data_IF_822539011311
#
_entry.id   IF_822539011311
#
_cell.length_a   1.000
_cell.length_b   1.000
_cell.length_c   1.000
_cell.angle_alpha   90.00
_cell.angle_beta   90.00
_cell.angle_gamma   90.00
#
_symmetry.space_group_name_H-M   'P 1'
#
loop_
_entity.id
_entity.type
_entity.pdbx_description
1 polymer ?
#
# COMPACT_ATOMS: atom_id res chain seq x y z
N UNK A 1 -25.95 14.04 -3.12
CA UNK A 1 -25.59 12.49 -2.72
C UNK A 1 -24.33 12.05 -3.56
N UNK A 2 -24.58 12.19 -4.63
CA UNK A 2 -23.78 11.54 -5.78
C UNK A 2 -22.05 12.35 -5.99
N UNK A 3 -22.24 13.53 -5.22
CA UNK A 3 -20.57 13.97 -5.49
C UNK A 3 -20.45 13.59 -4.47
N UNK A 4 -20.53 13.64 -2.83
CA UNK A 4 -19.82 13.10 -1.68
C UNK A 4 -18.75 11.69 -1.90
N UNK A 5 -19.88 10.74 -2.01
CA UNK A 5 -18.87 9.35 -2.69
C UNK A 5 -18.07 9.35 -3.81
N UNK A 6 -18.69 10.24 -4.90
CA UNK A 6 -17.34 10.10 -6.11
C UNK A 6 -16.03 10.28 -5.26
N UNK A 7 -16.45 12.04 -4.65
CA UNK A 7 -15.12 12.20 -4.28
C UNK A 7 -14.01 11.27 -2.70
N UNK A 8 -15.21 10.30 -1.84
CA UNK A 8 -14.40 9.82 -1.23
C UNK A 8 -14.07 8.49 -2.11
N UNK A 9 -14.36 7.87 -2.90
CA UNK A 9 -13.93 7.24 -4.26
C UNK A 9 -12.39 7.16 -4.68
N UNK A 10 -12.81 8.32 -4.91
CA UNK A 10 -11.36 9.96 -5.31
C UNK A 10 -10.32 9.49 -4.59
N UNK A 11 -10.25 9.54 -2.90
CA UNK A 11 -9.86 10.21 -1.97
C UNK A 11 -9.16 8.00 -1.68
N UNK A 12 -10.09 7.64 -1.76
CA UNK A 12 -9.44 6.10 -1.19
C UNK A 12 -8.49 5.95 -2.83
N UNK A 13 -8.68 5.90 -3.56
CA UNK A 13 -7.78 5.67 -5.09
C UNK A 13 -6.61 6.33 -4.66
N UNK A 14 -6.38 7.85 -4.19
CA UNK A 14 -5.35 7.87 -3.79
C UNK A 14 -4.71 7.01 -2.84
N UNK A 15 -5.11 7.05 -1.68
CA UNK A 15 -4.65 6.53 -0.53
C UNK A 15 -3.86 5.27 -1.11
N UNK A 16 -4.80 4.45 -1.80
CA UNK A 16 -3.69 3.01 -2.40
C UNK A 16 -2.81 3.56 -3.30
N UNK A 17 -2.81 4.80 -3.72
CA UNK A 17 -1.41 4.45 -4.60
C UNK A 17 -0.03 4.97 -3.79
N UNK A 18 -0.62 5.99 -3.02
CA UNK A 18 0.78 5.88 -2.01
C UNK A 18 0.84 5.17 -1.57
N UNK A 19 -0.21 4.20 -0.74
CA UNK A 19 0.23 2.97 0.11
C UNK A 19 0.96 2.17 -0.90
N UNK A 20 0.75 1.58 -2.25
CA UNK A 20 1.79 1.06 -3.06
C UNK A 20 3.44 1.34 -3.08
N UNK A 21 3.33 2.70 -3.09
CA UNK A 21 4.56 3.50 -3.25
C UNK A 21 5.13 2.94 -1.27
N UNK A 22 4.33 3.43 -0.57
CA UNK A 22 5.12 3.06 0.49
C UNK A 22 5.78 1.93 0.73
N UNK A 23 5.11 0.35 0.56
CA UNK A 23 4.82 -0.62 0.54
C UNK A 23 6.25 -0.98 -0.06
N UNK A 24 6.47 -0.58 -1.58
CA UNK A 24 7.80 -0.63 -2.29
C UNK A 24 9.00 0.24 -1.55
N UNK A 25 8.78 1.25 -1.22
CA UNK A 25 9.61 1.69 -0.51
C UNK A 25 10.13 0.88 0.58
N UNK A 26 9.53 0.38 1.49
CA UNK A 26 9.68 -0.59 2.82
C UNK A 26 10.57 -1.70 2.05
N UNK A 27 10.15 -2.49 1.24
CA UNK A 27 10.60 -3.86 0.79
C UNK A 27 12.18 -3.70 0.51
N UNK A 28 12.04 -2.56 -0.42
CA UNK A 28 13.03 -1.69 -0.65
C UNK A 28 14.63 -1.19 0.27
N UNK A 29 14.34 -0.64 1.15
CA UNK A 29 14.82 0.40 2.34
C UNK A 29 15.19 -0.46 3.56
N UNK A 30 13.84 -1.16 3.70
CA UNK A 30 13.46 -2.06 5.29
C UNK A 30 13.84 -0.75 6.26
N UNK A 31 13.19 0.46 6.17
CA UNK A 31 12.99 1.65 6.77
C UNK A 31 11.95 1.72 7.84
N UNK A 32 12.13 1.69 8.48
CA UNK A 32 10.67 2.20 9.76
C UNK A 32 9.51 2.32 9.02
N UNK A 33 8.13 1.94 9.08
CA UNK A 33 7.02 1.93 8.45
C UNK A 33 6.69 3.40 8.87
N UNK A 34 6.57 3.45 9.95
CA UNK A 34 6.59 5.52 10.61
C UNK A 34 7.19 6.74 9.75
N UNK A 35 8.62 6.15 9.28
CA UNK A 35 9.75 7.31 8.95
C UNK A 35 9.00 7.11 7.27
N UNK A 36 8.91 6.37 6.82
CA UNK A 36 7.72 6.15 5.23
C UNK A 36 6.66 7.08 5.17
N UNK A 37 5.80 7.09 5.84
CA UNK A 37 4.73 7.80 6.46
C UNK A 37 4.98 8.94 6.41
N UNK A 38 5.67 9.56 7.59
CA UNK A 38 5.70 11.01 7.67
C UNK A 38 6.98 11.27 6.64
N UNK A 39 7.75 10.77 5.71
CA UNK A 39 8.25 11.11 5.04
C UNK A 39 7.39 11.55 3.41
N UNK A 40 6.38 10.74 3.41
CA UNK A 40 5.12 10.57 2.27
C UNK A 40 4.24 11.86 2.53
N UNK A 41 4.43 12.02 3.56
CA UNK A 41 2.90 12.82 4.61
C UNK A 41 3.93 14.45 4.34
N UNK A 42 5.30 14.61 4.21
CA UNK A 42 5.93 15.93 4.41
C UNK A 42 6.44 16.48 2.42
N UNK A 43 6.36 15.26 1.91
CA UNK A 43 7.02 15.34 0.32
C UNK A 43 5.76 15.40 -0.07
N UNK A 44 4.39 15.01 0.11
CA UNK A 44 3.26 15.18 -0.93
C UNK A 44 2.19 15.78 -0.84
N UNK A 45 1.81 16.41 -1.52
CA UNK A 45 0.08 16.79 -1.29
C UNK A 45 -1.05 16.10 -0.96
N UNK A 46 -1.37 15.52 0.57
CA UNK A 46 -2.17 14.81 1.43
C UNK A 46 -3.45 15.48 1.06
N UNK A 47 -3.79 16.76 0.67
CA UNK A 47 -5.44 16.99 1.01
C UNK A 47 -6.45 16.39 0.39
N UNK A 48 -6.22 15.86 -0.64
CA UNK A 48 -7.23 14.75 -1.36
C UNK A 48 -7.42 13.35 -1.04
N UNK A 49 -6.59 13.03 0.08
CA UNK A 49 -6.04 11.47 0.52
C UNK A 49 -7.05 11.17 1.28
N UNK A 50 -7.56 10.25 1.95
CA UNK A 50 -8.07 9.24 2.68
C UNK A 50 -7.07 9.07 3.49
N UNK A 51 -6.65 9.61 4.39
CA UNK A 51 -5.21 9.81 5.43
C UNK A 51 -5.05 8.59 6.40
N UNK A 52 -6.51 8.31 6.96
CA UNK A 52 -6.63 7.23 8.01
C UNK A 52 -6.35 5.63 6.78
N UNK A 53 -7.19 5.69 5.58
CA UNK A 53 -7.39 4.52 4.84
C UNK A 53 -5.76 4.36 4.55
N UNK A 54 -5.24 5.52 4.22
CA UNK A 54 -3.55 4.78 3.63
C UNK A 54 -3.06 4.40 4.90
N UNK A 55 -3.13 5.19 6.38
CA UNK A 55 -2.32 4.43 7.57
C UNK A 55 -2.46 3.41 7.18
N UNK A 56 -3.81 3.30 7.50
CA UNK A 56 -4.72 1.67 7.37
C UNK A 56 -3.75 0.60 6.56
N UNK A 57 -3.95 0.93 5.49
CA UNK A 57 -3.14 -0.07 4.28
C UNK A 57 -1.55 0.18 4.23
N UNK A 58 -0.86 0.90 4.66
CA UNK A 58 0.69 1.36 4.83
C UNK A 58 0.78 0.33 6.09
N UNK A 59 0.10 0.26 7.50
CA UNK A 59 0.69 -0.17 8.52
C UNK A 59 0.52 -1.64 8.63
N UNK A 60 -1.09 -1.65 8.18
CA UNK A 60 -1.48 -3.15 7.70
C UNK A 60 -1.00 -4.29 7.36
N UNK A 61 -0.62 -3.63 5.74
CA UNK A 61 0.45 -4.61 4.67
C UNK A 61 1.37 -4.92 4.83
N UNK A 62 2.36 -3.96 5.19
CA UNK A 62 3.56 -4.02 6.33
C UNK A 62 3.67 -4.75 7.57
N UNK A 63 2.45 -5.11 8.24
CA UNK A 63 2.66 -6.04 9.50
C UNK A 63 2.43 -7.31 9.46
N UNK A 64 1.82 -7.52 8.57
CA UNK A 64 1.03 -9.01 7.69
C UNK A 64 1.46 -9.34 6.40
N UNK A 65 2.75 -8.72 5.85
CA UNK A 65 3.34 -9.08 4.92
C UNK A 65 3.47 -10.51 4.61
N UNK A 66 3.88 -11.62 5.89
CA UNK A 66 4.78 -13.09 5.96
C UNK A 66 3.28 -13.57 5.52
N UNK A 67 1.79 -13.58 5.97
CA UNK A 67 0.94 -13.88 6.32
C UNK A 67 0.37 -13.87 5.01
N UNK A 68 0.32 -12.39 4.08
CA UNK A 68 0.12 -11.93 3.14
C UNK A 68 0.45 -13.21 1.47
N UNK A 69 2.27 -12.87 2.22
CA UNK A 69 2.97 -13.88 0.81
C UNK A 69 2.52 -15.31 1.11
N UNK A 70 2.33 -15.86 1.80
CA UNK A 70 1.91 -17.12 2.22
C UNK A 70 0.11 -17.43 1.58
N UNK A 71 -0.37 -16.30 1.48
CA UNK A 71 -1.95 -16.38 0.76
C UNK A 71 -1.56 -16.77 -1.07
N UNK A 72 -0.23 -15.80 -1.27
CA UNK A 72 0.16 -15.42 -2.65
C UNK A 72 0.72 -16.91 -3.37
N UNK A 73 1.51 -17.40 -2.64
CA UNK A 73 3.03 -18.49 -3.04
C UNK A 73 1.80 -19.49 -3.99
N UNK A 74 0.69 -19.85 -3.45
CA UNK A 74 -0.11 -21.11 -3.94
C UNK A 74 -0.62 -20.57 -5.31
N UNK A 75 -1.02 -19.54 -5.54
CA UNK A 75 -1.60 -19.05 -7.06
C UNK A 75 -0.39 -18.15 -7.29
N UNK A 76 0.52 -18.01 -7.29
CA UNK A 76 1.63 -17.24 -8.22
C UNK A 76 1.97 -18.56 -9.49
N UNK A 77 2.06 -18.46 -10.30
CA UNK A 77 2.31 -19.02 -12.08
C UNK A 77 4.03 -18.85 -12.02
N UNK A 78 4.69 -18.20 -10.79
CA UNK A 78 6.45 -17.78 -10.56
C UNK A 78 6.55 -18.09 -9.12
N UNK A 79 7.40 -18.16 -8.53
CA UNK A 79 8.34 -17.94 -7.17
C UNK A 79 8.34 -16.31 -6.93
N UNK A 80 7.44 -16.18 -5.50
CA UNK A 80 7.62 -14.53 -5.21
C UNK A 80 8.57 -13.88 -5.49
N UNK A 81 9.97 -14.60 -5.57
CA UNK A 81 11.17 -13.56 -5.69
C UNK A 81 11.36 -13.15 -6.83
N UNK A 82 10.85 -14.00 -8.03
CA UNK A 82 10.57 -13.50 -9.70
C UNK A 82 10.06 -12.17 -9.63
N UNK A 83 9.28 -12.10 -9.19
CA UNK A 83 8.07 -10.20 -9.18
C UNK A 83 9.09 -9.48 -9.05
N UNK A 84 8.71 -8.18 -9.63
CA UNK A 84 9.23 -7.12 -9.19
C UNK A 84 8.34 -6.41 -8.02
N UNK A 85 9.57 -5.46 -7.41
CA UNK A 85 8.98 -5.09 -5.94
C UNK A 85 7.53 -3.95 -5.93
N UNK A 86 7.29 -3.75 -7.35
CA UNK A 86 6.24 -2.52 -7.70
C UNK A 86 4.53 -3.71 -7.60
N UNK A 87 5.15 -5.18 -8.93
CA UNK A 87 4.22 -6.05 -8.48
C UNK A 87 4.17 -6.82 -7.32
N UNK A 88 5.10 -6.83 -6.85
CA UNK A 88 5.02 -7.59 -5.17
C UNK A 88 4.27 -6.83 -4.06
N UNK A 89 4.25 -5.05 -4.48
CA UNK A 89 3.64 -4.34 -3.53
C UNK A 89 1.98 -3.97 -3.44
N UNK A 90 1.94 -4.36 -4.95
CA UNK A 90 0.34 -4.35 -5.88
C UNK A 90 -0.11 -5.53 -5.31
N UNK A 91 0.24 -6.46 -5.81
CA UNK A 91 -0.39 -7.65 -4.86
C UNK A 91 -0.87 -8.12 -3.39
N UNK A 92 0.45 -7.69 -2.17
CA UNK A 92 0.16 -7.62 -1.19
C UNK A 92 -0.96 -6.67 -0.84
N UNK A 93 -0.58 -5.72 -0.94
CA UNK A 93 -2.00 -4.52 -1.03
C UNK A 93 -3.45 -4.77 -1.63
N UNK A 94 -3.14 -5.68 -2.79
CA UNK A 94 -4.67 -6.17 -3.33
C UNK A 94 -5.20 -7.76 -2.56
N UNK A 95 -4.14 -8.28 -1.70
CA UNK A 95 -4.45 -9.67 -1.07
C UNK A 95 -4.68 -8.97 0.71
N UNK A 96 -4.51 -7.85 0.75
CA UNK A 96 -5.13 -7.84 2.09
C UNK A 96 -6.63 -6.63 1.94
N UNK A 97 -7.08 -6.42 0.42
CA UNK A 97 -8.24 -5.07 0.97
C UNK A 97 -9.38 -7.02 0.54
#
# INVERSE_FOLDING_TARGET
MSQTLQAAYAAKRKARRFAVQGIYEWQMSHNPVHEIEARTRAENAMHKVDLNYYHELLTQVIAQHEDLDALLIPVLDREIDALDGVELATLRLGAYE
#
